data_IF_367137011400
#
_entry.id   IF_367137011400
#
_cell.length_a   1.000
_cell.length_b   1.000
_cell.length_c   1.000
_cell.angle_alpha   90.00
_cell.angle_beta   90.00
_cell.angle_gamma   90.00
#
_symmetry.space_group_name_H-M   'P 1'
#
loop_
_entity.id
_entity.type
_entity.pdbx_description
1 polymer ?
#
# COMPACT_ATOMS: atom_id res chain seq x y z
N UNK A 1 7.29 3.47 -23.44
CA UNK A 1 5.99 4.52 -23.11
C UNK A 1 6.63 5.05 -21.58
N UNK A 2 6.36 5.88 -20.85
CA UNK A 2 6.48 6.00 -19.87
C UNK A 2 5.27 5.31 -18.96
N UNK A 3 5.30 4.42 -18.00
CA UNK A 3 4.31 4.39 -17.22
C UNK A 3 3.13 4.62 -17.19
N UNK A 4 1.77 4.63 -17.24
CA UNK A 4 0.65 5.28 -16.41
C UNK A 4 1.02 5.50 -14.95
N UNK A 5 1.68 6.50 -14.57
CA UNK A 5 1.56 7.21 -13.02
C UNK A 5 -0.09 7.36 -12.22
N UNK A 6 0.41 6.45 -10.97
CA UNK A 6 -0.91 6.49 -10.45
C UNK A 6 -0.71 7.09 -8.90
N UNK A 7 -1.73 7.31 -8.04
CA UNK A 7 -1.51 8.02 -6.72
C UNK A 7 -1.96 6.75 -5.64
N UNK A 8 -1.15 5.98 -5.27
CA UNK A 8 -1.61 4.74 -4.25
C UNK A 8 -1.12 5.00 -2.94
N UNK A 9 -0.91 4.10 -2.06
CA UNK A 9 -0.90 3.92 -0.57
C UNK A 9 0.69 2.69 -0.73
N UNK A 10 1.29 3.22 0.03
CA UNK A 10 2.82 2.69 0.61
C UNK A 10 2.45 2.39 2.06
N UNK A 11 2.18 0.99 2.19
CA UNK A 11 1.83 0.61 3.51
C UNK A 11 3.23 -0.41 4.03
N UNK A 12 3.75 0.20 5.08
CA UNK A 12 5.08 -0.43 6.00
C UNK A 12 4.85 -1.33 7.04
N UNK A 13 4.85 -2.16 7.28
CA UNK A 13 4.87 -3.36 7.81
C UNK A 13 6.13 -3.67 8.77
N UNK A 14 6.16 -3.41 10.42
CA UNK A 14 7.68 -4.03 10.81
C UNK A 14 7.80 -5.28 11.46
N UNK A 15 8.14 -6.20 10.81
CA UNK A 15 8.23 -7.35 11.51
C UNK A 15 9.75 -7.85 11.87
N UNK A 16 10.11 -7.68 13.40
CA UNK A 16 11.15 -7.19 13.41
C UNK A 16 12.24 -6.77 13.39
N UNK A 17 12.97 -6.95 12.58
CA UNK A 17 14.32 -6.72 11.90
C UNK A 17 14.19 -6.19 10.11
N UNK A 18 13.02 -6.76 9.86
CA UNK A 18 12.66 -6.80 8.63
C UNK A 18 11.19 -5.69 8.10
N UNK A 19 11.20 -4.90 7.05
CA UNK A 19 10.02 -4.35 6.58
C UNK A 19 9.20 -4.64 5.54
N UNK A 20 8.09 -4.89 5.40
CA UNK A 20 7.30 -5.21 4.50
C UNK A 20 6.95 -4.28 3.97
N UNK A 21 6.80 -3.71 2.63
CA UNK A 21 6.36 -2.92 2.04
C UNK A 21 5.48 -3.40 0.88
N UNK A 22 4.10 -2.63 1.00
CA UNK A 22 2.70 -2.85 0.40
C UNK A 22 2.59 -1.98 -0.88
N UNK A 23 2.48 -2.06 -1.81
CA UNK A 23 1.96 -0.82 -3.02
C UNK A 23 0.66 -1.30 -3.05
N UNK A 24 -0.94 -0.45 -2.38
CA UNK A 24 -2.11 -0.24 -2.73
C UNK A 24 -2.55 0.30 -3.97
N UNK A 25 -3.26 0.61 -4.67
CA UNK A 25 -4.18 1.11 -5.36
C UNK A 25 -5.08 1.86 -4.43
N UNK A 26 -5.81 3.36 -4.07
CA UNK A 26 -6.60 3.87 -3.57
C UNK A 26 -7.76 2.69 -2.67
N UNK A 27 -8.45 2.52 -4.14
CA UNK A 27 -9.92 1.45 -3.60
C UNK A 27 -9.64 0.14 -2.61
N UNK A 28 -8.44 0.18 -2.87
CA UNK A 28 -7.45 -1.14 -1.97
C UNK A 28 -7.33 -1.15 -0.60
N UNK A 29 -6.66 0.10 -0.53
CA UNK A 29 -6.36 0.92 0.67
C UNK A 29 -7.59 1.18 1.61
N UNK A 30 -8.43 1.85 0.90
CA UNK A 30 -9.88 2.29 1.55
C UNK A 30 -10.40 0.54 2.30
N UNK A 31 -10.62 0.06 1.59
CA UNK A 31 -10.80 -1.33 2.03
C UNK A 31 -10.38 -1.94 3.53
N UNK A 32 -8.92 -2.25 3.29
CA UNK A 32 -7.72 -2.71 3.71
C UNK A 32 -7.56 -1.72 5.07
N UNK A 33 -7.86 -0.33 5.13
CA UNK A 33 -8.01 0.12 6.17
C UNK A 33 -8.84 0.19 6.68
N UNK A 34 -10.06 -0.13 7.04
CA UNK A 34 -11.45 -0.30 7.70
C UNK A 34 -10.92 -1.91 8.52
N UNK A 35 -10.43 -2.74 7.76
CA UNK A 35 -10.14 -4.09 8.66
C UNK A 35 -8.99 -4.27 9.34
N UNK A 36 -7.70 -3.09 9.29
CA UNK A 36 -6.58 -2.74 10.17
C UNK A 36 -7.04 -2.15 11.26
N UNK A 37 -7.66 -1.01 11.42
CA UNK A 37 -8.22 0.09 12.44
C UNK A 37 -8.50 -1.17 13.74
N UNK A 38 -9.01 -2.31 13.39
CA UNK A 38 -9.40 -3.81 14.69
C UNK A 38 -8.39 -4.17 14.98
N UNK A 39 -7.50 -4.29 14.08
CA UNK A 39 -5.89 -5.47 14.39
C UNK A 39 -4.69 -5.04 14.73
N UNK A 40 -4.36 -3.94 13.29
CA UNK A 40 -2.80 -3.82 13.70
C UNK A 40 -2.61 -2.26 13.56
N UNK A 41 -2.02 -1.80 14.60
CA UNK A 41 -1.40 -0.59 15.29
C UNK A 41 -0.29 -0.07 14.69
N UNK A 42 0.59 -0.77 14.58
CA UNK A 42 2.09 -0.70 13.78
C UNK A 42 2.21 -0.58 12.56
N UNK A 43 1.57 0.33 12.14
CA UNK A 43 1.81 0.36 10.50
C UNK A 43 1.81 1.64 10.46
N UNK A 44 2.95 1.98 9.28
CA UNK A 44 3.14 3.34 8.73
C UNK A 44 2.52 3.35 7.20
N UNK A 45 1.75 4.71 6.97
CA UNK A 45 1.67 4.56 5.83
C UNK A 45 1.35 5.80 4.71
N UNK A 46 2.07 5.61 3.52
CA UNK A 46 2.40 6.75 2.95
C UNK A 46 2.03 7.06 1.63
N UNK A 47 1.36 7.77 1.06
CA UNK A 47 0.67 8.32 -0.35
C UNK A 47 1.86 8.48 -1.43
N UNK A 48 2.10 7.89 -2.36
CA UNK A 48 3.25 7.62 -2.75
C UNK A 48 2.59 7.58 -4.68
N UNK A 49 3.36 8.16 -5.39
CA UNK A 49 2.58 8.15 -7.01
C UNK A 49 4.12 7.51 -7.89
N UNK A 50 3.64 6.34 -8.14
CA UNK A 50 4.28 5.49 -8.94
C UNK A 50 3.62 4.86 -10.32
N UNK A 51 4.43 4.00 -11.19
CA UNK A 51 4.12 3.13 -12.04
C UNK A 51 2.81 2.18 -11.57
N UNK A 52 1.52 2.41 -12.53
CA UNK A 52 0.35 1.70 -12.42
C UNK A 52 1.07 -0.03 -11.94
N UNK A 53 2.01 -0.63 -12.07
CA UNK A 53 2.94 -1.54 -12.39
C UNK A 53 3.53 -2.35 -11.46
N UNK A 54 3.46 -0.86 -10.33
CA UNK A 54 4.22 -1.11 -9.28
C UNK A 54 2.94 -1.36 -7.86
N UNK A 55 1.79 -1.59 -8.06
CA UNK A 55 0.39 -1.72 -7.28
C UNK A 55 -0.13 -2.75 -7.45
N UNK A 56 0.14 -3.50 -5.86
CA UNK A 56 -0.74 -5.03 -6.27
C UNK A 56 -1.88 -4.49 -7.18
N UNK A 57 -2.21 -5.80 -8.08
CA UNK A 57 -3.25 -5.73 -8.95
C UNK A 57 -4.03 -7.08 -8.52
N UNK A 58 -5.27 -7.02 -8.59
CA UNK A 58 -5.85 -8.01 -8.47
C UNK A 58 -6.35 -8.76 -9.88
N UNK A 59 -5.87 -9.48 -10.83
CA UNK A 59 -6.22 -10.08 -11.85
C UNK A 59 -6.99 -11.00 -11.35
#
# INVERSE_FOLDING_TARGET
MPGEKIVGYKVMFRMGKFRMNIYMKQDYYEIWKHFRDERIRDVYVEEVELEASRFFDRE
#
